data_IF_814125561525
#
_entry.id   IF_814125561525
#
_cell.length_a   1.000
_cell.length_b   1.000
_cell.length_c   1.000
_cell.angle_alpha   90.00
_cell.angle_beta   90.00
_cell.angle_gamma   90.00
#
_symmetry.space_group_name_H-M   'P 1'
#
loop_
_entity.id
_entity.type
_entity.pdbx_description
1 polymer ?
#
# COMPACT_ATOMS: atom_id res chain seq x y z
N UNK A 1 63.04 41.05 -46.20
CA UNK A 1 63.77 40.89 -44.69
C UNK A 1 62.79 41.83 -44.36
N UNK A 2 62.01 42.11 -42.72
CA UNK A 2 61.37 40.63 -41.90
C UNK A 2 60.30 40.50 -41.37
N UNK A 3 59.23 39.50 -41.45
CA UNK A 3 58.72 39.26 -40.80
C UNK A 3 58.36 40.34 -39.57
N UNK A 4 56.79 39.83 -38.98
CA UNK A 4 55.79 38.75 -38.99
C UNK A 4 53.94 39.68 -38.57
N UNK A 5 53.54 38.70 -38.75
CA UNK A 5 51.97 39.48 -38.54
C UNK A 5 51.19 39.32 -37.47
N UNK A 6 50.28 40.27 -37.52
CA UNK A 6 49.37 40.50 -36.87
C UNK A 6 48.24 39.06 -36.24
N UNK A 7 47.93 38.81 -34.18
CA UNK A 7 47.16 38.72 -33.66
C UNK A 7 46.32 38.93 -32.62
N UNK A 8 45.81 39.54 -32.70
CA UNK A 8 44.91 40.38 -31.54
C UNK A 8 44.01 39.01 -30.72
N UNK A 9 44.34 38.65 -29.61
CA UNK A 9 44.04 37.44 -29.04
C UNK A 9 42.45 38.42 -28.45
N UNK A 10 41.44 38.26 -29.04
CA UNK A 10 39.59 38.65 -28.17
C UNK A 10 40.33 37.11 -27.00
N UNK A 11 40.41 37.49 -26.14
CA UNK A 11 39.50 36.17 -25.27
C UNK A 11 37.72 36.62 -25.13
N UNK A 12 37.01 35.61 -25.79
CA UNK A 12 35.69 35.94 -25.28
C UNK A 12 35.67 35.14 -23.79
N UNK A 13 35.35 35.67 -22.63
CA UNK A 13 34.56 34.94 -21.57
C UNK A 13 33.22 34.86 -22.19
N UNK A 14 33.23 33.94 -22.21
CA UNK A 14 31.35 32.55 -22.51
C UNK A 14 31.51 33.38 -20.63
N UNK A 15 30.50 34.14 -20.33
CA UNK A 15 29.89 33.83 -19.18
C UNK A 15 28.53 33.07 -19.27
N UNK A 16 28.74 32.14 -18.63
CA UNK A 16 27.39 31.11 -19.02
C UNK A 16 26.80 31.47 -17.78
N UNK A 17 25.61 31.67 -18.72
CA UNK A 17 23.97 32.14 -17.41
C UNK A 17 23.81 30.99 -17.34
N UNK A 18 24.45 30.34 -16.24
CA UNK A 18 23.45 29.60 -15.52
C UNK A 18 21.90 30.08 -14.87
N UNK A 19 20.96 29.84 -16.34
CA UNK A 19 19.75 29.71 -15.96
C UNK A 19 19.35 29.31 -14.77
N UNK A 20 18.08 30.21 -14.15
CA UNK A 20 18.02 29.27 -12.73
C UNK A 20 17.26 27.83 -13.03
N UNK A 21 17.47 26.57 -12.43
CA UNK A 21 17.17 26.13 -12.46
C UNK A 21 15.83 26.22 -12.07
N UNK A 22 14.60 26.46 -12.46
CA UNK A 22 13.05 26.60 -12.47
C UNK A 22 12.62 25.44 -12.72
N UNK A 23 13.00 25.06 -10.78
CA UNK A 23 11.87 23.92 -10.08
C UNK A 23 10.39 24.45 -10.27
N UNK A 24 9.73 23.80 -11.28
CA UNK A 24 8.03 23.79 -11.61
C UNK A 24 7.14 23.20 -10.28
N UNK A 25 6.50 23.52 -10.02
CA UNK A 25 5.09 23.40 -9.35
C UNK A 25 4.30 21.65 -9.93
N UNK A 26 4.79 21.97 -11.27
CA UNK A 26 3.98 20.83 -11.82
C UNK A 26 4.56 20.15 -13.40
N UNK A 27 4.90 19.32 -13.23
CA UNK A 27 5.19 18.75 -14.72
C UNK A 27 5.05 17.37 -15.43
N UNK A 28 5.18 17.28 -16.71
CA UNK A 28 4.13 15.93 -17.23
C UNK A 28 4.78 14.95 -17.94
N UNK A 29 4.60 14.00 -18.21
CA UNK A 29 5.16 12.95 -18.82
C UNK A 29 4.24 12.25 -19.49
N UNK A 30 4.41 11.71 -20.75
CA UNK A 30 3.99 10.99 -21.99
C UNK A 30 4.83 9.94 -22.63
N UNK A 31 4.01 8.85 -22.73
CA UNK A 31 4.41 7.70 -23.42
C UNK A 31 4.56 7.86 -24.70
N UNK A 32 3.61 9.11 -25.77
CA UNK A 32 3.55 8.92 -27.07
C UNK A 32 4.58 10.26 -27.78
N UNK A 33 4.95 11.67 -26.86
CA UNK A 33 5.91 12.39 -27.20
C UNK A 33 6.59 12.87 -26.48
N UNK A 34 6.61 11.84 -25.35
CA UNK A 34 7.86 12.37 -24.04
C UNK A 34 8.97 12.86 -24.67
N UNK A 35 9.98 13.17 -23.95
CA UNK A 35 10.97 12.99 -24.19
C UNK A 35 11.97 13.73 -22.83
N UNK A 36 12.72 13.28 -22.47
CA UNK A 36 13.82 13.88 -21.15
C UNK A 36 14.64 14.70 -21.29
N UNK A 37 14.42 15.02 -22.52
CA UNK A 37 15.69 16.57 -22.53
C UNK A 37 14.42 17.79 -22.43
N UNK A 38 13.71 17.44 -22.74
CA UNK A 38 12.51 18.57 -22.14
C UNK A 38 12.84 18.86 -20.59
N UNK A 39 13.66 18.16 -19.76
CA UNK A 39 14.18 18.49 -18.67
C UNK A 39 14.58 20.05 -18.45
N UNK A 40 14.93 20.32 -19.75
CA UNK A 40 15.97 21.93 -19.42
C UNK A 40 14.90 22.70 -20.01
N UNK A 41 13.55 22.58 -20.12
CA UNK A 41 12.15 23.65 -20.17
C UNK A 41 11.38 23.09 -18.80
N UNK A 42 11.58 22.20 -18.09
CA UNK A 42 10.09 21.94 -16.62
C UNK A 42 9.90 20.90 -17.08
N UNK A 43 9.87 19.71 -18.09
CA UNK A 43 8.68 19.19 -18.39
C UNK A 43 7.31 19.68 -18.48
N UNK A 44 7.00 20.88 -19.68
CA UNK A 44 6.12 21.62 -19.61
C UNK A 44 4.83 20.31 -20.05
N UNK A 45 3.48 20.77 -20.38
CA UNK A 45 2.40 20.24 -21.37
C UNK A 45 2.78 20.33 -22.58
N UNK A 46 3.74 21.10 -23.21
CA UNK A 46 3.72 21.02 -25.06
C UNK A 46 4.99 20.36 -25.11
N UNK A 47 5.78 20.02 -23.97
CA UNK A 47 6.87 19.37 -23.69
C UNK A 47 7.79 18.28 -23.04
N UNK A 48 6.49 17.50 -22.55
CA UNK A 48 6.49 16.42 -21.36
C UNK A 48 7.67 15.69 -21.72
N UNK A 49 8.23 15.61 -20.48
CA UNK A 49 8.99 14.60 -20.12
C UNK A 49 8.90 12.77 -20.88
N UNK A 50 9.77 12.19 -20.98
CA UNK A 50 9.30 10.48 -21.06
C UNK A 50 8.94 9.87 -19.42
N UNK A 51 10.16 9.80 -19.23
CA UNK A 51 10.11 8.76 -18.00
C UNK A 51 9.41 9.69 -16.46
N UNK A 52 8.51 9.20 -15.38
CA UNK A 52 8.94 10.18 -14.21
C UNK A 52 10.11 10.35 -13.81
N UNK A 53 10.85 9.36 -13.67
CA UNK A 53 12.50 9.49 -13.10
C UNK A 53 13.05 10.85 -13.55
N UNK A 54 12.50 11.72 -14.76
CA UNK A 54 12.98 12.62 -15.45
C UNK A 54 12.11 13.60 -14.91
N UNK A 55 11.10 13.61 -14.50
CA UNK A 55 9.87 14.80 -14.77
C UNK A 55 10.25 15.35 -13.39
N UNK A 56 10.25 14.24 -12.37
CA UNK A 56 10.60 14.41 -10.74
C UNK A 56 11.99 15.29 -10.36
N UNK A 57 12.72 15.40 -11.47
CA UNK A 57 14.09 16.18 -11.31
C UNK A 57 13.94 17.93 -11.38
N UNK A 58 12.95 18.21 -11.91
CA UNK A 58 12.09 19.21 -12.08
C UNK A 58 11.11 19.99 -11.35
N UNK A 59 10.66 19.36 -10.65
CA UNK A 59 9.75 19.59 -9.67
C UNK A 59 9.90 19.68 -8.62
N UNK A 60 9.67 20.81 -7.82
CA UNK A 60 9.48 21.62 -6.51
C UNK A 60 9.15 20.44 -5.62
N UNK A 61 9.47 20.16 -4.19
CA UNK A 61 8.93 19.33 -3.27
C UNK A 61 7.29 19.98 -3.05
N UNK A 62 7.10 18.65 -2.85
CA UNK A 62 4.96 19.26 -2.60
C UNK A 62 4.58 19.51 -3.65
N UNK A 63 5.42 19.50 -5.04
CA UNK A 63 4.45 19.36 -6.56
C UNK A 63 4.12 18.01 -6.82
N UNK A 64 4.07 18.36 -8.89
CA UNK A 64 2.74 16.97 -9.44
C UNK A 64 3.43 16.50 -10.59
N UNK A 65 3.68 15.70 -10.57
CA UNK A 65 3.67 15.18 -12.02
C UNK A 65 2.90 14.28 -12.59
N UNK A 66 2.31 14.75 -13.72
CA UNK A 66 0.88 14.31 -14.70
C UNK A 66 1.27 13.50 -15.93
N UNK A 67 0.93 11.73 -15.45
CA UNK A 67 0.93 11.19 -16.57
C UNK A 67 -0.28 11.83 -17.66
N UNK A 68 0.12 12.12 -19.21
CA UNK A 68 -1.08 12.77 -20.00
C UNK A 68 -1.95 11.66 -21.22
N UNK A 69 -1.00 10.71 -21.36
CA UNK A 69 -1.62 9.57 -21.86
C UNK A 69 -1.31 8.02 -21.41
N UNK A 70 -1.96 7.23 -22.13
CA UNK A 70 -1.63 5.76 -21.75
C UNK A 70 -0.41 5.30 -22.56
N UNK A 71 0.33 4.84 -21.13
CA UNK A 71 1.79 3.78 -21.35
C UNK A 71 2.42 3.02 -20.48
N UNK A 72 3.73 2.91 -20.52
CA UNK A 72 4.97 2.74 -19.62
C UNK A 72 5.68 3.98 -19.39
N UNK A 73 5.49 4.05 -17.27
CA UNK A 73 6.20 5.30 -17.50
C UNK A 73 7.35 5.14 -16.09
N UNK A 74 7.69 3.91 -16.13
CA UNK A 74 8.76 3.28 -15.55
C UNK A 74 8.83 3.17 -14.25
N UNK A 75 9.91 2.06 -13.45
CA UNK A 75 10.24 2.54 -11.71
C UNK A 75 10.80 3.58 -11.51
N UNK A 76 10.21 3.60 -10.13
CA UNK A 76 11.27 5.25 -9.56
C UNK A 76 11.37 5.05 -7.99
N UNK A 77 12.19 6.40 -8.02
CA UNK A 77 12.59 6.14 -6.22
C UNK A 77 12.33 7.75 -5.95
N UNK A 78 11.36 7.97 -5.14
CA UNK A 78 11.04 9.26 -5.01
C UNK A 78 11.54 9.45 -3.53
N UNK A 79 12.31 10.57 -4.01
CA UNK A 79 13.51 11.29 -2.55
C UNK A 79 12.24 12.62 -2.09
N UNK A 80 11.51 13.46 -2.34
CA UNK A 80 11.18 14.34 -1.92
C UNK A 80 9.61 13.98 -1.77
N UNK A 81 8.50 14.81 -0.97
CA UNK A 81 6.96 14.67 -1.16
C UNK A 81 6.75 15.07 -2.58
N UNK A 82 5.93 14.35 -2.99
CA UNK A 82 5.63 14.90 -4.29
C UNK A 82 4.03 13.77 -4.40
N UNK A 83 3.14 14.00 -5.53
CA UNK A 83 2.54 13.79 -6.13
C UNK A 83 2.30 13.04 -7.58
N UNK A 84 2.06 12.04 -8.04
CA UNK A 84 2.10 11.12 -9.37
C UNK A 84 0.42 11.05 -9.82
N UNK A 85 0.05 11.67 -10.75
CA UNK A 85 -1.54 11.34 -11.21
C UNK A 85 -1.12 11.02 -12.60
N UNK A 86 -2.16 10.21 -12.65
CA UNK A 86 -2.61 9.90 -14.23
C UNK A 86 -3.74 10.61 -14.45
N UNK A 87 -3.77 11.41 -15.69
CA UNK A 87 -5.02 12.04 -16.64
C UNK A 87 -6.37 10.77 -16.44
N UNK A 88 -7.57 11.47 -15.97
CA UNK A 88 -8.73 10.96 -16.16
C UNK A 88 -8.73 10.23 -17.41
N UNK A 89 -9.01 8.51 -17.37
CA UNK A 89 -8.90 7.57 -18.44
C UNK A 89 -7.54 7.20 -19.19
N UNK A 90 -6.64 7.67 -18.71
CA UNK A 90 -5.25 7.17 -18.99
C UNK A 90 -4.75 6.02 -18.21
N UNK A 91 -4.48 4.98 -18.63
CA UNK A 91 -3.39 3.84 -18.21
C UNK A 91 -2.27 4.18 -18.32
N UNK A 92 -1.18 4.56 -17.05
CA UNK A 92 -0.28 4.77 -16.60
C UNK A 92 0.60 3.63 -15.28
N UNK A 93 1.25 3.12 -16.56
CA UNK A 93 1.55 2.10 -16.15
C UNK A 93 3.07 1.62 -15.14
N UNK A 94 3.52 0.83 -14.60
CA UNK A 94 4.73 0.32 -13.82
C UNK A 94 5.26 -0.64 -13.77
N UNK A 95 5.32 -1.40 -14.87
CA UNK A 95 5.82 -2.99 -15.09
C UNK A 95 7.30 -2.78 -14.33
N UNK A 96 7.33 -3.91 -13.09
CA UNK A 96 8.01 -4.26 -12.29
C UNK A 96 8.75 -6.09 -12.50
N UNK A 97 9.67 -6.00 -13.61
CA UNK A 97 10.45 -6.85 -13.67
C UNK A 97 11.50 -7.66 -12.82
N UNK A 98 11.74 -6.31 -11.94
CA UNK A 98 12.71 -6.74 -10.52
C UNK A 98 12.73 -6.05 -9.54
N UNK A 99 12.84 -6.36 -7.98
CA UNK A 99 12.87 -5.56 -7.23
C UNK A 99 12.06 -4.71 -6.61
N UNK A 100 11.73 -3.35 -7.01
CA UNK A 100 10.27 -2.39 -6.03
C UNK A 100 9.69 -1.95 -7.68
N UNK A 101 8.76 -1.38 -7.68
CA UNK A 101 8.20 -0.18 -8.53
C UNK A 101 8.27 1.10 -8.13
N UNK A 102 8.01 1.27 -6.89
CA UNK A 102 8.06 2.62 -6.35
C UNK A 102 9.16 2.45 -5.30
N UNK A 103 10.18 2.74 -5.09
CA UNK A 103 10.06 2.97 -4.11
C UNK A 103 10.80 4.51 -2.94
N UNK A 104 10.34 4.50 -1.82
CA UNK A 104 9.90 5.74 -0.55
C UNK A 104 11.05 5.25 0.13
N UNK A 105 12.27 6.27 0.52
CA UNK A 105 13.18 5.44 1.92
C UNK A 105 13.77 6.91 1.79
N UNK A 106 12.69 7.79 1.98
CA UNK A 106 13.62 9.31 2.77
C UNK A 106 12.81 9.43 3.74
N UNK A 107 13.50 9.98 4.77
CA UNK A 107 12.83 10.64 5.98
C UNK A 107 12.12 11.90 5.49
N UNK A 108 10.50 12.01 6.01
CA UNK A 108 9.82 13.15 6.04
C UNK A 108 8.99 13.20 4.97
N UNK A 109 9.37 12.41 4.08
CA UNK A 109 8.34 12.38 2.39
C UNK A 109 7.14 12.43 2.64
N UNK A 110 6.23 12.96 1.94
CA UNK A 110 4.65 12.66 1.88
C UNK A 110 4.69 12.14 0.22
N UNK A 111 4.29 11.23 -0.12
CA UNK A 111 3.69 10.69 -1.39
C UNK A 111 2.28 10.29 -1.90
N UNK A 112 2.16 11.20 -2.94
CA UNK A 112 0.37 10.52 -3.17
C UNK A 112 0.38 10.19 -4.91
N UNK A 113 0.38 8.62 -4.98
CA UNK A 113 -0.10 7.88 -6.11
C UNK A 113 -1.72 8.00 -6.31
N UNK A 114 -1.78 8.43 -7.68
CA UNK A 114 -3.16 8.41 -7.73
C UNK A 114 -3.47 7.99 -9.19
N UNK A 115 -4.12 6.82 -9.25
CA UNK A 115 -4.52 6.55 -10.94
C UNK A 115 -2.98 5.52 -11.25
N UNK A 116 -2.35 5.28 -10.73
CA UNK A 116 -0.93 4.41 -11.29
C UNK A 116 -1.23 2.48 -11.37
N UNK A 117 -1.23 2.36 -12.60
CA UNK A 117 -1.05 0.66 -12.17
C UNK A 117 0.19 0.06 -12.42
N UNK A 118 0.16 -0.64 -11.37
CA UNK A 118 1.59 -1.40 -10.89
C UNK A 118 1.54 -2.67 -10.97
N UNK A 119 2.06 -3.23 -12.03
CA UNK A 119 2.14 -4.94 -11.93
C UNK A 119 3.25 -5.27 -11.95
N UNK A 120 3.80 -6.80 -11.63
CA UNK A 120 4.87 -7.87 -11.73
C UNK A 120 5.02 -8.34 -13.02
N UNK A 121 6.03 -8.00 -13.06
CA UNK A 121 6.49 -9.24 -14.68
C UNK A 121 6.61 -11.03 -14.17
N UNK A 122 6.65 -11.06 -13.05
CA UNK A 122 7.26 -12.32 -13.16
C UNK A 122 7.93 -12.77 -11.68
N UNK A 123 9.12 -11.03 -11.90
CA UNK A 123 10.20 -11.50 -10.46
C UNK A 123 9.94 -10.22 -10.14
N UNK A 124 9.04 -9.33 -9.60
CA UNK A 124 9.20 -8.00 -9.13
C UNK A 124 8.83 -8.48 -7.35
N UNK A 125 9.76 -7.76 -6.33
CA UNK A 125 9.69 -8.17 -5.39
C UNK A 125 8.67 -7.58 -4.70
N UNK A 126 8.15 -5.87 -5.09
CA UNK A 126 7.30 -5.23 -4.28
C UNK A 126 6.64 -3.81 -5.42
N UNK A 127 5.41 -4.10 -5.28
CA UNK A 127 4.80 -3.00 -6.67
C UNK A 127 5.47 -1.26 -5.64
N UNK A 128 4.95 -1.26 -4.23
CA UNK A 128 5.31 0.27 -3.63
C UNK A 128 5.74 -0.55 -1.97
N UNK A 129 7.04 0.50 -2.33
CA UNK A 129 7.91 0.05 -0.87
C UNK A 129 8.09 1.15 -0.17
N UNK A 130 7.72 1.17 1.17
CA UNK A 130 8.25 2.28 2.01
C UNK A 130 9.14 2.14 2.80
N UNK A 131 10.20 2.52 3.23
CA UNK A 131 10.88 1.72 4.44
C UNK A 131 11.49 3.31 4.96
N UNK A 132 10.99 4.52 4.63
CA UNK A 132 11.02 5.55 5.28
C UNK A 132 10.28 6.60 4.95
N UNK A 133 9.64 7.81 5.60
CA UNK A 133 9.07 8.64 5.43
C UNK A 133 7.79 9.12 6.16
N UNK A 134 7.12 9.73 5.67
CA UNK A 134 6.03 10.07 6.63
C UNK A 134 4.42 10.23 6.27
N UNK A 135 4.15 9.61 4.68
CA UNK A 135 3.20 9.92 4.10
C UNK A 135 3.01 8.98 3.18
N UNK A 136 1.45 8.15 2.64
CA UNK A 136 1.62 7.30 1.68
C UNK A 136 0.51 7.39 1.55
N UNK A 137 -0.05 7.85 0.24
CA UNK A 137 -1.41 8.09 -0.47
C UNK A 137 -1.78 6.90 -1.11
N UNK A 138 -2.25 5.94 -1.71
CA UNK A 138 -2.41 5.72 -2.66
C UNK A 138 -4.11 5.13 -3.09
N UNK A 139 -4.19 6.45 -4.16
CA UNK A 139 -5.48 6.34 -4.14
C UNK A 139 -6.35 5.90 -6.24
N UNK A 140 -7.20 4.89 -5.91
CA UNK A 140 -7.66 4.96 -7.07
C UNK A 140 -6.13 4.02 -7.79
N UNK A 141 -5.35 3.17 -7.68
CA UNK A 141 -4.21 2.53 -8.32
C UNK A 141 -5.25 1.17 -8.68
N UNK A 142 -4.06 0.56 -9.07
CA UNK A 142 -4.38 -1.01 -9.69
C UNK A 142 -2.94 -1.54 -9.21
N UNK A 143 -2.96 -2.52 -8.42
CA UNK A 143 -1.65 -3.34 -8.35
C UNK A 143 -1.88 -4.72 -8.14
N UNK A 144 -1.29 -5.15 -9.05
CA UNK A 144 -1.07 -6.36 -9.37
C UNK A 144 -0.35 -7.63 -9.44
N UNK A 145 -0.29 -8.71 -9.98
CA UNK A 145 0.20 -10.28 -10.15
C UNK A 145 1.70 -10.36 -9.23
N UNK A 146 1.99 -9.48 -8.11
CA UNK A 146 3.46 -10.21 -6.96
C UNK A 146 3.24 -11.36 -6.79
N UNK A 147 3.73 -11.95 -7.06
CA UNK A 147 4.27 -13.66 -7.14
C UNK A 147 4.61 -14.52 -5.49
N UNK A 148 4.86 -15.38 -5.33
CA UNK A 148 4.84 -15.71 -3.77
C UNK A 148 6.39 -14.94 -3.50
N UNK A 149 5.68 -14.49 -2.00
CA UNK A 149 6.92 -13.48 -1.29
C UNK A 149 7.02 -12.27 -1.65
N UNK A 150 6.13 -11.93 -2.80
CA UNK A 150 6.24 -10.33 -3.36
C UNK A 150 4.78 -9.62 -2.59
N UNK A 151 5.11 -8.29 -2.62
CA UNK A 151 4.08 -7.33 -2.22
C UNK A 151 3.50 -6.46 -2.93
N UNK A 152 2.38 -6.30 -3.06
CA UNK A 152 1.92 -5.58 -3.84
C UNK A 152 2.01 -3.74 -3.29
N UNK A 153 1.78 -3.48 -1.98
CA UNK A 153 2.23 -2.02 -1.02
C UNK A 153 3.29 -3.09 -0.02
N UNK A 154 4.20 -2.63 0.45
CA UNK A 154 4.73 -2.70 1.56
C UNK A 154 5.32 -1.48 2.51
N UNK A 155 5.02 -1.44 3.72
CA UNK A 155 4.92 -0.26 4.47
C UNK A 155 5.84 -0.77 5.82
N UNK A 156 7.45 -0.82 6.23
CA UNK A 156 7.50 -1.19 7.61
C UNK A 156 9.09 0.18 7.98
N UNK A 157 7.85 1.52 7.96
CA UNK A 157 8.28 2.21 8.71
C UNK A 157 7.13 3.34 9.41
N UNK A 158 7.14 3.95 10.53
CA UNK A 158 6.20 4.63 11.28
C UNK A 158 6.00 5.62 10.18
N UNK A 159 4.74 5.52 9.19
CA UNK A 159 4.15 6.45 8.36
C UNK A 159 2.14 6.67 8.45
N UNK A 160 1.81 7.67 8.29
CA UNK A 160 0.49 8.06 8.00
C UNK A 160 0.00 7.25 6.92
N UNK A 161 -0.63 5.82 6.50
CA UNK A 161 -0.79 5.29 4.84
C UNK A 161 -2.51 5.73 4.69
N UNK A 162 -2.60 5.74 3.96
CA UNK A 162 -3.95 6.02 3.19
C UNK A 162 -4.07 4.90 2.30
N UNK A 163 -5.30 4.35 2.39
CA UNK A 163 -5.46 3.46 0.55
C UNK A 163 -7.35 3.93 0.39
N UNK A 164 -7.39 4.06 -0.69
CA UNK A 164 -8.47 4.49 -1.10
C UNK A 164 -9.23 3.79 -3.10
N UNK A 165 -10.17 3.62 -2.18
CA UNK A 165 -10.26 3.23 -4.24
C UNK A 165 -9.44 2.35 -5.10
N UNK A 166 -8.86 1.91 -4.52
CA UNK A 166 -7.74 0.87 -4.71
C UNK A 166 -7.63 -0.69 -4.86
N UNK A 167 -7.62 -1.13 -6.83
CA UNK A 167 -7.58 -2.72 -6.74
C UNK A 167 -6.53 -3.45 -6.34
N UNK A 168 -6.50 -4.31 -5.49
CA UNK A 168 -5.42 -5.17 -5.33
C UNK A 168 -5.88 -6.50 -6.11
N UNK A 169 -5.08 -6.94 -7.27
CA UNK A 169 -5.35 -8.58 -7.46
C UNK A 169 -4.09 -9.26 -7.89
N UNK A 170 -4.42 -10.51 -7.75
CA UNK A 170 -3.31 -11.86 -7.53
C UNK A 170 -1.92 -11.45 -6.91
N UNK A 171 -2.11 -11.06 -5.62
CA UNK A 171 -0.45 -10.97 -5.20
C UNK A 171 -0.68 -11.95 -4.19
N UNK A 172 0.65 -11.76 -3.66
CA UNK A 172 0.86 -12.95 -2.70
C UNK A 172 0.09 -12.04 -1.62
N UNK A 173 0.99 -11.18 -1.29
CA UNK A 173 0.63 -9.89 -0.07
C UNK A 173 0.15 -9.03 -0.81
N UNK A 174 -1.21 -8.33 -0.79
CA UNK A 174 -1.31 -7.04 -1.30
C UNK A 174 -1.21 -6.21 -0.61
N UNK A 175 -1.67 -5.95 0.37
CA UNK A 175 -0.67 -4.64 1.38
C UNK A 175 0.04 -5.22 2.94
N UNK A 176 1.41 -4.43 2.86
CA UNK A 176 1.74 -5.21 3.92
C UNK A 176 2.23 -4.06 4.70
N UNK A 177 1.78 -3.94 6.28
CA UNK A 177 1.91 -2.85 7.21
C UNK A 177 2.75 -3.20 8.66
N UNK A 178 3.65 -2.91 8.78
CA UNK A 178 4.69 -3.26 10.07
C UNK A 178 5.41 -1.53 10.01
N UNK A 179 6.17 -1.74 11.54
CA UNK A 179 7.37 -0.53 11.63
C UNK A 179 6.79 0.57 12.37
N UNK A 180 5.22 0.45 13.03
CA UNK A 180 4.47 1.56 13.43
C UNK A 180 3.41 2.29 12.52
N UNK A 181 3.52 1.60 11.16
CA UNK A 181 2.66 2.49 10.35
C UNK A 181 1.12 2.03 10.74
N UNK A 182 0.54 3.33 10.10
CA UNK A 182 -0.54 3.69 10.91
C UNK A 182 -1.86 3.90 9.06
N UNK A 183 -2.51 3.20 8.75
CA UNK A 183 -3.45 2.99 7.85
C UNK A 183 -4.61 2.92 7.56
N UNK A 184 -5.27 4.19 7.25
CA UNK A 184 -6.38 3.67 6.77
C UNK A 184 -7.35 3.58 5.35
N UNK A 185 -7.71 2.08 4.98
CA UNK A 185 -8.25 1.71 3.84
C UNK A 185 -9.52 1.27 3.79
N UNK A 186 -9.93 2.41 2.46
CA UNK A 186 -11.52 2.54 2.40
C UNK A 186 -12.09 2.41 0.91
N UNK A 187 -13.13 1.81 0.94
CA UNK A 187 -13.35 1.51 -0.67
C UNK A 187 -12.80 0.57 -1.46
N UNK A 188 -11.79 -0.42 -1.27
CA UNK A 188 -10.67 -0.80 -1.63
C UNK A 188 -11.28 -2.39 -2.02
N UNK A 189 -10.59 -2.77 -2.59
CA UNK A 189 -10.66 -4.40 -3.49
C UNK A 189 -9.27 -5.42 -3.31
N UNK A 190 -9.48 -6.41 -2.95
CA UNK A 190 -8.40 -7.26 -2.53
C UNK A 190 -8.86 -8.90 -3.03
N UNK A 191 -8.56 -8.65 -4.49
CA UNK A 191 -9.01 -10.86 -5.05
C UNK A 191 -7.71 -11.27 -5.42
N UNK A 192 -7.70 -12.58 -4.76
CA UNK A 192 -7.09 -13.85 -5.08
C UNK A 192 -5.85 -13.86 -4.24
N UNK A 193 -5.34 -12.88 -3.47
CA UNK A 193 -4.18 -12.64 -2.52
C UNK A 193 -3.56 -14.21 -2.15
N UNK A 194 -2.83 -14.80 -2.23
CA UNK A 194 -2.08 -16.26 -2.14
C UNK A 194 -1.48 -16.17 -1.31
N UNK A 195 -1.25 -15.07 -0.17
CA UNK A 195 -1.50 -15.33 1.46
C UNK A 195 -2.78 -14.49 1.96
N UNK A 196 -1.89 -13.18 2.18
CA UNK A 196 -2.79 -11.81 2.83
C UNK A 196 -3.34 -10.88 2.02
N UNK A 197 -4.60 -10.53 2.26
CA UNK A 197 -5.28 -9.37 1.62
C UNK A 197 -4.46 -8.33 1.97
N UNK A 198 -4.88 -8.13 3.63
CA UNK A 198 -4.09 -7.16 4.42
C UNK A 198 -3.23 -7.93 5.39
N UNK A 199 -1.64 -7.54 5.78
CA UNK A 199 -1.31 -8.15 6.72
C UNK A 199 -0.80 -6.90 7.67
N UNK A 200 -0.58 -7.02 8.91
CA UNK A 200 -0.46 -6.10 9.86
C UNK A 200 0.54 -6.91 10.87
N UNK A 201 1.66 -6.76 10.33
CA UNK A 201 2.47 -7.57 11.11
C UNK A 201 3.67 -6.75 11.76
N UNK A 202 4.33 -7.53 12.76
CA UNK A 202 5.91 -6.87 13.63
C UNK A 202 7.21 -7.45 12.79
N UNK A 203 6.90 -8.41 12.01
CA UNK A 203 8.58 -9.18 11.75
C UNK A 203 8.95 -8.00 11.16
N UNK A 204 9.13 -6.36 10.57
CA UNK A 204 9.40 -5.99 9.89
C UNK A 204 9.89 -4.66 10.57
N UNK A 205 9.76 -4.26 11.54
CA UNK A 205 9.54 -3.03 12.55
C UNK A 205 10.75 -3.17 13.88
N UNK A 206 10.87 -2.14 14.47
CA UNK A 206 11.73 -1.89 15.77
C UNK A 206 10.84 -2.61 16.92
N UNK A 207 11.72 -2.56 18.00
CA UNK A 207 10.85 -2.73 19.18
C UNK A 207 9.92 -1.96 19.53
N UNK A 208 8.72 -2.47 20.17
CA UNK A 208 7.89 -1.75 21.35
C UNK A 208 7.13 -0.63 21.04
N UNK A 209 6.67 -0.88 19.05
CA UNK A 209 5.89 -0.24 17.91
C UNK A 209 4.49 -0.76 18.24
N UNK A 210 3.53 -0.02 17.74
CA UNK A 210 2.01 -0.52 17.17
C UNK A 210 1.76 0.00 15.92
N UNK A 211 1.32 -0.99 15.01
CA UNK A 211 1.45 -1.24 13.83
C UNK A 211 -0.18 -0.99 13.94
N UNK A 212 -1.00 0.01 12.62
CA UNK A 212 -2.70 -0.20 12.73
C UNK A 212 -2.97 -0.36 11.53
N UNK A 213 -4.09 -0.90 10.88
CA UNK A 213 -5.31 -0.70 10.28
C UNK A 213 -6.44 -0.81 10.45
N UNK A 214 -7.18 0.68 9.99
CA UNK A 214 -8.58 0.81 9.91
C UNK A 214 -9.00 0.49 8.33
N UNK A 215 -9.79 -0.56 7.89
CA UNK A 215 -10.68 -0.84 7.18
C UNK A 215 -12.32 -0.76 7.04
N UNK A 216 -12.75 0.16 6.01
CA UNK A 216 -14.15 0.48 5.69
C UNK A 216 -13.80 0.07 4.74
N UNK A 217 -15.55 -0.40 4.22
CA UNK A 217 -16.23 -0.66 2.82
C UNK A 217 -15.32 -1.88 1.99
N UNK A 218 -14.49 -2.43 2.17
CA UNK A 218 -13.50 -3.29 1.78
C UNK A 218 -14.02 -4.50 1.35
N UNK A 219 -13.39 -5.21 0.47
CA UNK A 219 -13.68 -6.76 -0.11
C UNK A 219 -12.42 -7.56 0.01
N UNK A 220 -12.33 -8.00 1.16
CA UNK A 220 -11.24 -9.00 0.75
C UNK A 220 -11.48 -10.63 0.14
N UNK A 221 -11.32 -11.27 -0.61
CA UNK A 221 -12.26 -12.30 -1.80
C UNK A 221 -11.10 -13.32 -2.32
N UNK A 222 -11.35 -14.45 -2.67
CA UNK A 222 -10.54 -15.31 -3.71
C UNK A 222 -9.27 -15.76 -3.34
N UNK A 223 -9.09 -14.96 -2.06
CA UNK A 223 -7.63 -15.21 -0.91
C UNK A 223 -7.15 -16.58 -0.66
N UNK A 224 -6.03 -16.33 0.58
CA UNK A 224 -5.84 -17.74 1.52
C UNK A 224 -6.53 -16.94 2.57
N UNK A 225 -5.89 -15.75 2.75
CA UNK A 225 -6.23 -14.61 4.29
C UNK A 225 -6.62 -13.45 3.61
N UNK A 226 -8.53 -13.08 4.69
CA UNK A 226 -8.18 -11.72 4.18
C UNK A 226 -7.64 -10.65 5.06
N UNK A 227 -8.25 -10.03 6.31
CA UNK A 227 -7.12 -9.19 7.16
C UNK A 227 -6.68 -9.37 8.40
N UNK A 228 -5.65 -9.72 8.26
CA UNK A 228 -4.94 -10.37 9.59
C UNK A 228 -3.95 -9.21 10.19
N UNK A 229 -4.27 -9.47 11.79
CA UNK A 229 -2.69 -8.49 12.58
C UNK A 229 -2.55 -9.84 13.27
N UNK A 230 -1.43 -10.00 12.87
CA UNK A 230 0.07 -10.99 13.71
C UNK A 230 0.92 -10.65 14.41
N UNK A 231 1.26 -10.69 15.57
CA UNK A 231 2.27 -10.39 16.56
C UNK A 231 3.55 -11.44 17.02
N UNK A 232 4.92 -11.40 16.42
CA UNK A 232 5.14 -12.66 17.27
C UNK A 232 6.70 -12.04 17.87
N UNK A 233 6.33 -10.79 18.76
CA UNK A 233 8.08 -10.30 19.42
C UNK A 233 6.74 -9.17 20.42
N UNK A 234 7.67 -9.62 21.65
CA UNK A 234 6.92 -8.79 22.71
C UNK A 234 7.20 -7.66 23.05
N UNK A 235 6.01 -6.84 23.65
CA UNK A 235 6.15 -5.35 23.41
C UNK A 235 5.65 -4.77 22.16
N UNK A 236 5.48 -5.08 21.35
CA UNK A 236 4.60 -5.25 19.53
C UNK A 236 3.12 -5.36 19.83
N UNK A 237 3.04 -4.40 19.39
CA UNK A 237 1.03 -4.63 19.03
C UNK A 237 0.60 -4.73 17.14
N UNK A 238 0.03 -5.67 16.56
CA UNK A 238 -0.40 -5.43 15.70
C UNK A 238 -1.74 -5.18 15.65
N UNK A 239 -2.68 -4.05 14.85
CA UNK A 239 -4.11 -4.13 15.18
C UNK A 239 -4.97 -3.98 13.98
N UNK A 240 -6.12 -4.88 13.72
CA UNK A 240 -6.74 -4.39 12.49
C UNK A 240 -8.11 -3.89 13.15
N UNK A 241 -8.76 -2.96 12.86
CA UNK A 241 -10.04 -2.51 12.50
C UNK A 241 -11.02 -2.92 11.50
N UNK A 242 -12.07 -3.53 11.47
CA UNK A 242 -12.86 -3.90 9.93
C UNK A 242 -14.58 -3.36 9.98
N UNK A 243 -15.05 -2.24 9.44
CA UNK A 243 -16.13 -2.04 9.32
C UNK A 243 -17.01 -2.01 7.83
N UNK A 244 -17.82 -2.94 7.79
CA UNK A 244 -18.94 -1.99 6.83
C UNK A 244 -17.68 -3.18 5.63
N UNK A 245 -17.53 -3.97 5.55
CA UNK A 245 -16.91 -4.61 4.29
C UNK A 245 -17.13 -5.84 3.86
N UNK A 246 -16.77 -6.95 2.94
CA UNK A 246 -17.02 -8.13 2.75
C UNK A 246 -15.74 -8.72 2.94
N UNK A 247 -15.99 -10.06 3.10
CA UNK A 247 -15.17 -10.91 3.72
C UNK A 247 -15.04 -12.45 2.95
N UNK A 248 -14.99 -12.66 1.83
CA UNK A 248 -15.52 -14.25 1.18
C UNK A 248 -14.81 -14.75 0.16
N UNK A 249 -15.40 -16.31 0.45
CA UNK A 249 -14.22 -17.64 -0.43
C UNK A 249 -12.90 -17.34 0.02
N UNK A 250 -12.45 -17.14 1.26
CA UNK A 250 -11.02 -17.07 1.48
C UNK A 250 -10.54 -18.60 2.05
N UNK A 251 -9.36 -19.37 1.89
CA UNK A 251 -9.42 -20.50 1.97
C UNK A 251 -8.99 -20.97 3.36
N UNK A 252 -8.63 -19.77 4.10
CA UNK A 252 -8.00 -19.88 5.64
C UNK A 252 -9.04 -18.83 6.51
N UNK A 253 -8.80 -17.42 6.14
CA UNK A 253 -9.68 -16.77 6.92
C UNK A 253 -10.50 -15.72 6.27
N UNK A 254 -11.80 -15.32 6.93
CA UNK A 254 -11.74 -13.71 6.92
C UNK A 254 -10.83 -12.47 7.38
N UNK A 255 -10.79 -12.64 8.95
CA UNK A 255 -10.40 -12.06 9.64
C UNK A 255 -9.71 -12.74 11.12
N UNK A 256 -8.41 -12.41 10.82
CA UNK A 256 -7.61 -13.15 11.92
C UNK A 256 -7.16 -12.25 13.07
N UNK A 257 -6.64 -12.44 14.43
CA UNK A 257 -5.77 -12.24 15.11
C UNK A 257 -4.96 -12.78 15.77
N UNK A 258 -3.64 -13.14 15.32
CA UNK A 258 -2.83 -14.06 15.88
C UNK A 258 -1.80 -13.81 16.40
N UNK A 259 -1.69 -13.94 17.61
CA UNK A 259 -0.26 -13.41 19.07
C UNK A 259 0.79 -14.89 19.38
N UNK A 260 1.86 -15.08 18.53
CA UNK A 260 2.87 -15.69 19.26
C UNK A 260 3.91 -15.35 20.50
N UNK A 261 3.66 -13.81 20.43
CA UNK A 261 4.40 -13.05 21.37
C UNK A 261 3.60 -11.85 21.16
N UNK A 262 3.98 -10.62 21.93
CA UNK A 262 3.57 -9.44 22.21
C UNK A 262 1.54 -9.23 22.19
N UNK A 263 0.99 -7.99 21.66
CA UNK A 263 -0.38 -8.23 21.44
C UNK A 263 -1.12 -8.25 19.93
N UNK A 264 -2.02 -9.29 19.46
CA UNK A 264 -2.67 -8.67 18.41
C UNK A 264 -4.07 -8.58 18.93
N UNK A 265 -5.01 -7.53 18.13
CA UNK A 265 -5.66 -6.96 18.14
C UNK A 265 -6.78 -6.99 17.03
N UNK A 266 -8.46 -7.51 16.63
CA UNK A 266 -9.12 -7.33 15.68
C UNK A 266 -10.57 -7.06 16.65
N UNK A 267 -10.67 -5.98 15.72
CA UNK A 267 -12.66 -5.24 16.20
C UNK A 267 -12.61 -5.32 14.83
N UNK A 268 -14.44 -6.22 14.90
CA UNK A 268 -15.00 -6.20 13.56
C UNK A 268 -16.11 -5.89 13.86
N UNK A 269 -16.96 -4.99 12.76
CA UNK A 269 -18.57 -4.66 12.79
C UNK A 269 -18.62 -4.15 11.70
N UNK A 270 -20.53 -4.63 11.43
CA UNK A 270 -21.00 -4.37 10.52
C UNK A 270 -20.39 -5.43 9.08
N UNK A 271 -19.87 -6.41 8.91
CA UNK A 271 -19.28 -6.59 8.24
C UNK A 271 -20.23 -7.99 7.91
N UNK A 272 -19.65 -8.84 6.58
CA UNK A 272 -20.20 -10.16 6.23
C UNK A 272 -18.95 -10.87 6.02
N UNK A 273 -19.58 -11.99 6.14
CA UNK A 273 -18.31 -13.35 6.54
C UNK A 273 -18.91 -14.62 5.48
N UNK A 274 -18.56 -15.04 4.46
CA UNK A 274 -19.24 -15.65 3.63
C UNK A 274 -18.01 -16.67 2.80
N UNK A 275 -18.48 -17.85 2.89
CA UNK A 275 -17.83 -18.88 2.33
C UNK A 275 -15.74 -19.17 2.65
N UNK A 276 -15.82 -18.66 3.76
CA UNK A 276 -14.73 -18.72 3.93
C UNK A 276 -14.44 -19.78 4.74
N UNK A 277 -12.97 -20.04 4.94
CA UNK A 277 -12.45 -21.47 5.59
C UNK A 277 -12.86 -21.31 7.36
N UNK A 278 -12.65 -20.34 7.47
CA UNK A 278 -12.47 -19.24 8.67
C UNK A 278 -13.25 -17.98 9.04
N UNK A 279 -14.57 -18.01 9.56
CA UNK A 279 -14.84 -16.52 9.10
C UNK A 279 -14.01 -15.52 9.88
N UNK A 280 -13.78 -15.52 11.19
CA UNK A 280 -13.01 -14.92 12.00
C UNK A 280 -12.12 -16.26 13.25
N UNK A 281 -10.87 -15.59 13.13
CA UNK A 281 -10.07 -16.89 14.04
C UNK A 281 -9.30 -15.85 14.83
N UNK A 282 -9.77 -16.04 16.33
CA UNK A 282 -8.26 -15.31 17.23
C UNK A 282 -7.42 -16.66 17.88
N UNK A 283 -6.32 -16.58 18.36
CA UNK A 283 -5.07 -17.76 18.34
C UNK A 283 -4.00 -17.13 19.03
N UNK A 284 -3.41 -17.38 20.53
CA UNK A 284 -2.68 -17.10 21.08
C UNK A 284 -2.88 -16.47 22.12
N UNK A 285 -2.09 -16.48 23.17
CA UNK A 285 -2.51 -15.46 25.03
C UNK A 285 -2.35 -14.54 24.19
N UNK A 286 -1.99 -13.54 23.68
CA UNK A 286 -1.57 -11.89 23.56
C UNK A 286 -2.59 -11.37 22.18
N UNK A 287 -3.41 -12.38 21.49
CA UNK A 287 -4.44 -11.86 20.73
C UNK A 287 -6.04 -12.13 21.39
N UNK A 288 -7.09 -10.93 20.88
CA UNK A 288 -8.00 -11.09 20.72
C UNK A 288 -8.73 -10.62 20.12
N UNK A 289 -9.94 -10.68 19.35
CA UNK A 289 -10.85 -10.55 18.71
C UNK A 289 -12.19 -10.01 19.19
N UNK A 290 -12.48 -9.18 18.85
CA UNK A 290 -13.97 -8.27 18.78
C UNK A 290 -14.59 -8.24 17.91
N UNK A 291 -16.18 -9.13 17.68
CA UNK A 291 -17.42 -8.91 16.87
C UNK A 291 -18.72 -8.33 17.60
N UNK A 292 -19.14 -7.65 16.69
CA UNK A 292 -20.20 -6.97 17.01
C UNK A 292 -21.02 -6.80 15.43
N UNK A 293 -22.79 -6.98 15.60
CA UNK A 293 -23.20 -7.07 14.31
C UNK A 293 -23.06 -7.48 13.02
N UNK A 294 -22.47 -8.39 13.29
CA UNK A 294 -21.50 -9.23 11.76
C UNK A 294 -22.53 -10.43 11.23
N UNK A 295 -22.95 -10.51 10.20
CA UNK A 295 -22.91 -11.58 9.21
C UNK A 295 -21.93 -13.02 9.12
N UNK A 296 -22.12 -13.45 9.83
CA UNK A 296 -21.24 -14.68 9.51
C UNK A 296 -22.23 -16.12 9.08
N UNK A 297 -21.42 -16.72 7.74
CA UNK A 297 -22.17 -17.55 7.38
C UNK A 297 -22.20 -18.03 6.20
N UNK A 298 -22.25 -19.62 6.02
CA UNK A 298 -22.00 -20.34 4.86
C UNK A 298 -20.42 -20.43 4.95
N UNK A 299 -19.63 -20.38 6.21
CA UNK A 299 -18.42 -20.69 6.18
C UNK A 299 -17.71 -22.05 6.65
N UNK A 300 -16.53 -22.80 6.77
CA UNK A 300 -16.34 -24.34 7.25
C UNK A 300 -16.52 -24.10 9.01
N UNK A 301 -16.32 -23.17 9.35
CA UNK A 301 -16.22 -22.50 10.69
C UNK A 301 -16.58 -21.05 10.67
N UNK A 302 -17.48 -20.78 11.39
CA UNK A 302 -17.71 -18.74 11.52
C UNK A 302 -16.99 -18.34 12.61
N UNK A 303 -17.27 -18.28 13.93
CA UNK A 303 -16.36 -17.77 15.08
C UNK A 303 -15.32 -18.90 15.64
N UNK A 304 -14.22 -19.04 15.23
CA UNK A 304 -12.93 -19.52 16.22
C UNK A 304 -12.56 -18.64 16.69
N UNK A 305 -12.59 -19.24 18.24
CA UNK A 305 -11.02 -19.19 19.31
C UNK A 305 -10.25 -20.30 19.22
N UNK A 306 -9.26 -19.96 18.70
CA UNK A 306 -7.86 -20.98 18.59
C UNK A 306 -7.19 -20.73 20.14
N UNK A 307 -6.03 -21.63 20.08
CA UNK A 307 -5.12 -21.36 20.97
C UNK A 307 -4.93 -20.73 21.72
N UNK A 308 -5.57 -20.25 23.00
CA UNK A 308 -5.58 -19.68 24.05
C UNK A 308 -5.87 -17.96 24.10
N UNK A 309 -6.20 -17.33 22.77
CA UNK A 309 -6.72 -16.19 22.20
C UNK A 309 -8.29 -16.06 22.90
N UNK A 310 -8.51 -14.73 23.06
CA UNK A 310 -9.60 -14.29 23.57
C UNK A 310 -10.43 -13.94 22.66
N UNK A 311 -12.21 -14.73 22.08
CA UNK A 311 -12.93 -14.15 21.33
C UNK A 311 -14.16 -13.63 22.05
N UNK A 312 -14.14 -12.42 21.69
CA UNK A 312 -15.31 -11.59 22.51
C UNK A 312 -16.31 -11.20 21.62
N UNK A 313 -17.57 -11.50 21.77
CA UNK A 313 -18.55 -10.80 21.16
C UNK A 313 -19.84 -10.38 21.73
N UNK A 314 -20.13 -9.37 21.18
CA UNK A 314 -21.05 -8.19 21.61
C UNK A 314 -22.30 -8.96 22.09
N UNK A 315 -22.66 -10.24 21.19
CA UNK A 315 -24.54 -10.94 21.14
C UNK A 315 -25.54 -10.50 19.98
N UNK A 316 -24.53 -9.41 18.95
CA UNK A 316 -25.31 -8.78 18.19
C UNK A 316 -25.24 -9.53 16.71
N UNK A 317 -24.48 -10.48 16.96
CA UNK A 317 -23.51 -11.06 15.07
C UNK A 317 -24.74 -12.07 14.79
N UNK A 318 -24.99 -12.41 13.56
CA UNK A 318 -25.82 -13.29 13.19
C UNK A 318 -24.84 -14.54 12.79
N UNK A 319 -24.85 -15.67 13.81
CA UNK A 319 -23.89 -16.84 13.37
C UNK A 319 -24.75 -18.15 12.61
N UNK A 320 -24.88 -18.03 11.58
CA UNK A 320 -25.39 -19.41 11.27
C UNK A 320 -25.09 -19.83 9.60
N UNK A 321 -25.96 -20.93 9.69
CA UNK A 321 -25.40 -22.11 8.48
C UNK A 321 -23.76 -22.52 7.80
N UNK A 322 -22.94 -21.73 9.25
CA UNK A 322 -21.65 -22.53 8.96
C UNK A 322 -21.48 -23.99 9.15
N UNK A 323 -20.10 -24.53 9.04
CA UNK A 323 -19.94 -26.18 9.61
C UNK A 323 -20.00 -26.25 10.69
N UNK A 324 -19.22 -25.15 11.09
CA UNK A 324 -19.58 -25.14 12.87
C UNK A 324 -19.73 -23.34 13.00
N UNK A 325 -21.06 -22.87 13.45
CA UNK A 325 -21.17 -21.60 14.11
C UNK A 325 -19.89 -21.24 15.04
N UNK A 326 -19.36 -21.82 16.21
CA UNK A 326 -18.64 -21.11 17.29
C UNK A 326 -17.69 -22.83 17.20
N UNK A 327 -16.39 -22.20 17.55
CA UNK A 327 -15.61 -23.12 17.91
C UNK A 327 -14.70 -22.71 19.12
N UNK A 328 -14.52 -23.51 20.08
CA UNK A 328 -13.65 -22.49 21.32
C UNK A 328 -14.79 -21.82 22.02
N UNK A 329 -14.29 -21.07 22.68
CA UNK A 329 -14.76 -20.34 23.55
C UNK A 329 -15.30 -18.79 23.50
N UNK A 330 -16.40 -18.56 23.84
CA UNK A 330 -16.87 -16.91 23.35
C UNK A 330 -16.62 -16.44 24.47
N UNK A 331 -16.15 -15.18 24.94
CA UNK A 331 -16.67 -14.15 26.07
C UNK A 331 -17.50 -13.11 25.36
N UNK A 332 -18.67 -13.35 26.05
CA UNK A 332 -19.60 -11.76 25.78
C UNK A 332 -18.85 -10.40 26.74
N UNK A 333 -19.04 -9.35 25.58
CA UNK A 333 -18.28 -8.25 26.42
C UNK A 333 -19.32 -7.70 26.99
N UNK A 334 -19.16 -7.81 28.22
CA UNK A 334 -20.14 -6.55 29.17
C UNK A 334 -19.74 -5.46 29.56
N UNK A 335 -20.09 -4.40 28.90
CA UNK A 335 -20.84 -2.94 29.52
C UNK A 335 -21.41 -1.96 28.65
N UNK A 336 -22.61 -2.05 28.10
CA UNK A 336 -23.85 -1.57 27.55
C UNK A 336 -23.81 -0.02 29.15
N UNK A 337 -23.14 0.81 28.73
CA UNK A 337 -23.30 2.49 29.48
C UNK A 337 -24.36 2.66 29.18
#
# INVERSE_FOLDING_TARGET
MLQLASRFLLSAVLLGAALPAQAVQRAYVSAINGNDANTATGCAASAPCRWFAGAMTVVDPKGEVVAMDSGAYGAVTITQSMSFTAAPGVYAGISVFAGNGVTIATPGVAVVLRGITINSMGAGTTGIHMSNGAKLSVERCVISNFPSGGRGVFVNTSADVRVSGTLFRDNHDALVLSGGAKATIAGSEFYGSTDLAVWVTDLYGGSAVTTTAHIDRSVASGGNGGFAAQNTTAGNSSRVMVSDSLLSGNSAFGVQAYAAAGAAYASVRGSQFAENYMGMEVSGVGATLVASDNGVVANSYGLVQGSSGVLESAQDNEVRSNGFNVWGTITTAFTKM
#
